data_IF_591590998268
#
_entry.id   IF_591590998268
#
_cell.length_a   1.000
_cell.length_b   1.000
_cell.length_c   1.000
_cell.angle_alpha   90.00
_cell.angle_beta   90.00
_cell.angle_gamma   90.00
#
_symmetry.space_group_name_H-M   'P 1'
#
loop_
_entity.id
_entity.type
_entity.pdbx_description
1 polymer ?
#
# COMPACT_ATOMS: atom_id res chain seq x y z
N UNK A 1 -20.98 -2.18 -15.26
CA UNK A 1 -20.63 -1.17 -13.91
C UNK A 1 -19.21 -1.37 -14.22
N UNK A 2 -17.85 -0.67 -14.34
CA UNK A 2 -16.38 -1.48 -14.06
C UNK A 2 -16.54 -1.36 -12.30
N UNK A 3 -16.45 -2.66 -11.53
CA UNK A 3 -15.97 -2.13 -10.52
C UNK A 3 -14.72 -2.01 -9.92
N UNK A 4 -14.40 -1.02 -9.83
CA UNK A 4 -12.95 -0.57 -9.33
C UNK A 4 -12.76 -0.96 -7.87
N UNK A 5 -12.87 -2.31 -7.55
CA UNK A 5 -12.56 -2.66 -6.29
C UNK A 5 -11.18 -2.48 -5.84
N UNK A 6 -10.34 -1.73 -6.41
CA UNK A 6 -8.45 -1.40 -5.74
C UNK A 6 -7.88 -0.83 -6.93
N UNK A 7 -7.39 0.13 -6.62
CA UNK A 7 -6.48 0.91 -7.30
C UNK A 7 -4.48 0.81 -7.05
N UNK A 8 -3.87 1.26 -8.13
CA UNK A 8 -2.92 1.17 -7.89
C UNK A 8 -1.96 2.38 -8.42
N UNK A 9 -0.62 2.66 -8.02
CA UNK A 9 0.27 3.95 -8.61
C UNK A 9 1.05 3.34 -9.41
N UNK A 10 1.42 1.82 -8.65
CA UNK A 10 2.32 0.78 -9.54
C UNK A 10 1.93 0.39 -10.69
N UNK A 11 2.93 -0.27 -12.03
CA UNK A 11 2.27 -1.32 -13.10
C UNK A 11 2.09 -2.57 -12.44
N UNK A 12 0.91 -3.21 -13.08
CA UNK A 12 0.14 -3.99 -13.20
C UNK A 12 1.71 -5.12 -13.86
N UNK A 13 1.48 -6.48 -12.94
CA UNK A 13 1.81 -7.04 -13.63
C UNK A 13 1.36 -8.44 -14.41
N UNK A 14 0.88 -7.88 -15.55
CA UNK A 14 -0.45 -9.43 -16.24
C UNK A 14 0.57 -10.39 -16.46
N UNK A 15 0.98 -11.15 -16.01
CA UNK A 15 2.12 -12.25 -16.80
C UNK A 15 2.19 -13.31 -15.33
N UNK A 16 1.97 -12.82 -14.17
CA UNK A 16 1.62 -13.11 -13.14
C UNK A 16 0.61 -14.20 -12.86
N UNK A 17 1.14 -15.35 -12.31
CA UNK A 17 0.07 -16.30 -11.67
C UNK A 17 -1.35 -15.71 -11.27
N UNK A 18 -1.36 -14.75 -10.17
CA UNK A 18 -2.39 -14.16 -9.10
C UNK A 18 -3.00 -13.63 -10.12
N UNK A 19 -2.07 -12.60 -11.26
CA UNK A 19 -3.40 -11.73 -12.04
C UNK A 19 -3.86 -12.91 -13.38
N UNK A 20 -3.60 -13.92 -13.58
CA UNK A 20 -4.04 -14.91 -14.31
C UNK A 20 -5.17 -15.74 -13.79
N UNK A 21 -5.26 -15.75 -12.55
CA UNK A 21 -6.70 -16.74 -11.78
C UNK A 21 -7.21 -15.50 -11.51
N UNK A 22 -7.00 -14.60 -11.50
CA UNK A 22 -8.04 -13.32 -10.97
C UNK A 22 -8.89 -12.76 -12.15
N UNK A 23 -8.19 -12.68 -13.12
CA UNK A 23 -8.68 -12.49 -14.61
C UNK A 23 -9.75 -13.76 -14.77
N UNK A 24 -9.18 -15.10 -14.76
CA UNK A 24 -10.27 -16.35 -14.79
C UNK A 24 -11.38 -16.38 -13.64
N UNK A 25 -11.11 -16.38 -12.65
CA UNK A 25 -12.60 -16.24 -11.42
C UNK A 25 -13.48 -14.66 -11.84
N UNK A 26 -13.02 -13.62 -12.22
CA UNK A 26 -13.78 -12.65 -12.76
C UNK A 26 -14.40 -12.50 -13.76
N UNK A 27 -14.17 -13.88 -14.81
CA UNK A 27 -15.05 -14.34 -16.35
C UNK A 27 -14.59 -12.60 -17.42
N UNK A 28 -13.11 -12.28 -17.06
CA UNK A 28 -13.08 -11.47 -18.08
C UNK A 28 -11.91 -12.33 -19.16
N UNK A 29 -13.11 -11.94 -20.45
CA UNK A 29 -12.24 -12.65 -21.95
C UNK A 29 -11.55 -12.06 -22.18
N UNK A 30 -10.34 -13.16 -22.82
CA UNK A 30 -8.76 -12.82 -23.23
C UNK A 30 -8.24 -11.50 -23.51
N UNK A 31 -9.02 -10.82 -24.20
CA UNK A 31 -8.43 -9.86 -24.83
C UNK A 31 -9.00 -8.28 -24.16
N UNK A 32 -9.99 -8.82 -22.89
CA UNK A 32 -10.68 -7.23 -22.23
C UNK A 32 -9.56 -6.89 -21.15
N UNK A 33 -8.69 -5.86 -20.92
CA UNK A 33 -8.40 -4.83 -20.19
C UNK A 33 -9.05 -5.27 -18.87
N UNK A 34 -7.90 -5.46 -17.81
CA UNK A 34 -8.78 -5.93 -16.19
C UNK A 34 -8.87 -4.29 -15.52
N UNK A 35 -8.79 -3.20 -15.91
CA UNK A 35 -7.63 -1.93 -15.53
C UNK A 35 -7.93 -0.92 -16.68
N UNK A 36 -8.25 0.15 -16.04
CA UNK A 36 -7.85 1.47 -16.49
C UNK A 36 -7.12 2.52 -16.13
N UNK A 37 -6.32 3.06 -16.97
CA UNK A 37 -5.31 4.41 -16.62
C UNK A 37 -5.88 5.35 -16.33
N UNK A 38 -5.43 6.15 -15.12
CA UNK A 38 -5.79 7.49 -14.95
C UNK A 38 -4.79 8.57 -14.20
N UNK A 39 -5.02 9.46 -14.97
CA UNK A 39 -3.79 10.63 -14.49
C UNK A 39 -4.58 11.14 -13.15
N UNK A 40 -3.62 11.39 -12.28
CA UNK A 40 -3.80 11.94 -11.02
C UNK A 40 -2.78 12.39 -10.11
N UNK A 41 -3.09 13.49 -9.12
CA UNK A 41 -1.80 14.28 -8.65
C UNK A 41 -1.72 13.81 -7.36
N UNK A 42 -0.31 13.48 -7.39
CA UNK A 42 -0.19 13.04 -5.77
C UNK A 42 1.32 13.99 -5.56
N UNK A 43 0.84 14.00 -4.26
CA UNK A 43 1.95 15.07 -3.25
C UNK A 43 2.33 14.06 -2.35
N UNK A 44 3.57 14.75 -1.41
CA UNK A 44 4.27 14.12 -0.10
C UNK A 44 3.01 14.61 1.20
N UNK A 45 3.02 13.23 1.82
CA UNK A 45 2.53 13.24 3.15
C UNK A 45 2.81 14.90 3.60
N UNK A 46 4.25 15.29 3.62
CA UNK A 46 4.87 16.38 4.59
C UNK A 46 4.38 17.54 4.11
N UNK A 47 3.86 17.75 2.94
CA UNK A 47 3.47 19.25 2.13
C UNK A 47 2.02 19.10 2.84
N UNK A 48 1.05 18.49 2.56
CA UNK A 48 -0.30 18.05 3.20
C UNK A 48 -0.49 18.56 4.89
N UNK A 49 0.69 17.64 5.44
CA UNK A 49 1.09 18.26 7.19
C UNK A 49 1.16 19.96 7.19
N UNK A 50 2.24 20.26 6.31
CA UNK A 50 2.01 21.47 6.58
C UNK A 50 1.46 22.51 5.99
N UNK A 51 0.43 22.30 5.09
CA UNK A 51 -0.50 23.24 4.24
C UNK A 51 -1.62 23.00 5.58
N UNK A 52 -1.92 21.95 6.23
CA UNK A 52 -2.88 22.21 7.27
C UNK A 52 -2.71 21.79 8.99
N UNK A 53 -1.50 22.64 9.13
CA UNK A 53 -0.66 22.56 10.09
C UNK A 53 -1.32 21.35 10.99
N UNK A 54 -0.89 19.84 10.77
CA UNK A 54 -1.40 19.23 11.57
C UNK A 54 -0.23 18.95 12.43
N UNK A 55 -0.51 18.62 13.55
CA UNK A 55 0.35 18.88 14.82
C UNK A 55 0.61 17.07 15.22
N UNK A 56 -0.53 16.55 15.13
CA UNK A 56 -0.88 14.72 15.24
C UNK A 56 -1.59 14.03 14.93
N UNK A 57 -0.92 12.55 14.55
CA UNK A 57 -1.93 11.62 14.01
C UNK A 57 -2.22 10.48 14.67
N UNK A 58 -3.21 10.20 15.13
CA UNK A 58 -3.38 9.17 16.01
C UNK A 58 -3.80 7.60 15.24
N UNK A 59 -4.04 7.55 14.39
CA UNK A 59 -3.89 6.59 13.48
C UNK A 59 -3.39 6.84 12.01
N UNK A 60 -2.46 5.85 11.17
CA UNK A 60 -2.47 6.20 9.40
C UNK A 60 -2.75 4.71 9.08
N UNK A 61 -3.57 4.65 8.29
CA UNK A 61 -3.99 3.28 7.55
C UNK A 61 -3.38 3.65 6.10
N UNK A 62 -2.72 2.64 5.50
CA UNK A 62 -2.27 2.84 4.47
C UNK A 62 -3.25 1.30 3.84
N UNK A 63 -3.40 1.59 2.46
CA UNK A 63 -4.14 1.13 1.88
C UNK A 63 -4.10 1.20 0.05
N UNK A 64 -2.46 1.28 -0.56
CA UNK A 64 -2.63 1.26 -1.35
C UNK A 64 -1.80 0.88 -2.89
N UNK A 65 -2.19 -0.71 -2.30
CA UNK A 65 -1.84 -1.41 -3.04
C UNK A 65 -0.28 -1.46 -3.82
N UNK A 66 0.49 -1.95 -3.05
CA UNK A 66 1.76 -2.13 -3.29
C UNK A 66 3.10 -0.61 -3.31
N UNK A 67 2.18 0.95 -2.75
CA UNK A 67 2.66 2.19 -3.05
C UNK A 67 3.40 2.55 -1.43
N UNK A 68 3.22 1.13 -0.52
CA UNK A 68 3.13 1.69 1.11
C UNK A 68 4.24 2.08 1.52
N UNK A 69 5.23 2.00 1.21
CA UNK A 69 6.96 2.83 1.47
C UNK A 69 7.00 4.13 1.36
N UNK A 70 6.57 3.92 -0.31
CA UNK A 70 6.27 5.65 -0.69
C UNK A 70 5.77 6.31 0.11
N UNK A 71 4.36 6.01 0.57
CA UNK A 71 3.64 6.68 1.04
C UNK A 71 4.63 7.44 2.59
N UNK A 72 5.01 6.14 3.55
CA UNK A 72 5.63 6.17 4.94
C UNK A 72 6.64 6.86 4.14
N UNK A 73 7.57 6.91 3.23
CA UNK A 73 8.68 7.96 3.04
C UNK A 73 8.34 9.54 3.17
N UNK A 74 6.91 9.40 2.18
CA UNK A 74 6.81 10.87 1.78
C UNK A 74 6.37 11.96 3.03
N UNK A 75 6.06 11.47 4.21
CA UNK A 75 5.78 11.87 5.81
C UNK A 75 7.35 12.57 6.12
N UNK A 76 8.38 11.95 5.74
CA UNK A 76 10.15 12.61 6.16
C UNK A 76 9.94 12.34 7.91
N UNK A 77 10.46 13.52 8.29
CA UNK A 77 10.93 13.69 9.83
C UNK A 77 9.27 13.88 10.35
N UNK A 78 8.09 14.48 9.73
CA UNK A 78 6.65 14.61 10.51
C UNK A 78 6.21 13.06 10.38
N UNK A 79 6.98 11.64 10.26
CA UNK A 79 6.42 10.55 10.67
C UNK A 79 6.12 10.73 12.22
N UNK A 80 7.51 11.37 13.36
CA UNK A 80 7.07 11.65 14.22
C UNK A 80 5.87 11.90 14.78
N UNK A 81 5.19 12.46 14.00
CA UNK A 81 3.65 13.12 15.19
C UNK A 81 2.54 11.82 14.69
N UNK A 82 3.07 10.29 13.72
CA UNK A 82 2.16 9.36 14.02
C UNK A 82 2.08 8.88 15.01
N UNK A 83 0.99 8.26 15.62
CA UNK A 83 1.21 7.41 16.64
C UNK A 83 0.94 5.52 16.48
N UNK A 84 0.18 5.63 14.99
CA UNK A 84 0.06 3.77 14.57
C UNK A 84 -0.37 4.17 13.24
N UNK A 85 0.93 3.02 13.04
CA UNK A 85 0.95 2.84 10.85
C UNK A 85 -0.15 1.48 11.15
N UNK A 86 -1.18 1.87 10.18
CA UNK A 86 -1.57 0.14 9.79
C UNK A 86 -1.22 0.33 8.28
N UNK A 87 -1.02 -1.13 7.45
CA UNK A 87 -0.76 -1.07 6.37
C UNK A 87 -0.74 -2.46 6.14
N UNK A 88 -1.55 -2.82 4.38
CA UNK A 88 -1.46 -4.12 3.96
C UNK A 88 0.01 -4.13 3.47
N UNK A 89 0.23 -5.34 3.04
CA UNK A 89 1.46 -5.63 2.45
C UNK A 89 1.37 -6.94 1.37
N UNK A 90 1.35 -7.01 0.41
CA UNK A 90 0.78 -8.03 -0.72
C UNK A 90 1.71 -8.94 -1.36
N UNK A 91 2.24 -10.14 -1.22
CA UNK A 91 3.54 -10.77 -1.15
C UNK A 91 3.66 -11.68 -2.50
N UNK A 92 2.02 -11.59 -2.64
CA UNK A 92 1.99 -11.65 -4.96
C UNK A 92 2.63 -10.92 -5.54
N UNK A 93 3.04 -11.24 -6.92
CA UNK A 93 3.60 -10.16 -8.02
C UNK A 93 3.00 -10.08 -9.03
N UNK A 94 1.39 -9.92 -8.44
CA UNK A 94 0.75 -9.30 -9.17
C UNK A 94 0.81 -7.47 -9.74
N UNK A 95 1.30 -6.54 -8.42
CA UNK A 95 1.73 -5.15 -8.60
C UNK A 95 3.51 -5.13 -8.92
N UNK A 96 3.78 -4.63 -9.37
CA UNK A 96 5.78 -4.09 -9.98
C UNK A 96 6.12 -3.23 -8.55
N UNK A 97 7.07 -4.10 -7.36
CA UNK A 97 7.33 -3.36 -6.18
C UNK A 97 8.62 -3.12 -6.20
N UNK A 98 9.48 -1.67 -6.29
CA UNK A 98 10.90 -1.89 -6.10
C UNK A 98 11.29 -2.26 -4.82
N UNK A 99 10.74 -2.41 -3.61
CA UNK A 99 10.64 -2.69 -2.48
C UNK A 99 9.85 -4.18 -1.26
N UNK A 100 10.78 -4.59 -0.49
CA UNK A 100 9.61 -5.47 0.10
C UNK A 100 9.22 -5.33 1.33
N UNK A 101 8.98 -6.30 2.51
CA UNK A 101 8.09 -5.87 3.26
C UNK A 101 9.46 -5.77 4.58
N UNK A 102 10.39 -6.18 4.80
CA UNK A 102 11.55 -5.87 5.09
C UNK A 102 12.29 -4.22 4.87
N UNK A 103 12.15 -3.81 4.12
CA UNK A 103 12.43 -2.39 3.47
C UNK A 103 11.54 -1.78 4.12
N UNK A 104 10.10 -1.82 4.50
CA UNK A 104 9.19 -0.88 5.27
C UNK A 104 9.05 -1.20 6.91
N UNK A 105 9.64 -2.81 7.45
CA UNK A 105 9.98 -3.57 8.67
C UNK A 105 10.70 -1.79 9.31
N UNK A 106 12.04 -2.07 8.52
CA UNK A 106 13.50 -1.40 8.57
C UNK A 106 13.33 0.18 9.15
N UNK A 107 12.41 0.44 7.80
CA UNK A 107 12.25 2.35 7.62
C UNK A 107 11.42 2.25 9.26
N UNK A 108 10.67 1.50 9.47
CA UNK A 108 9.46 1.80 10.56
C UNK A 108 10.27 1.34 11.83
N UNK A 109 10.93 0.60 12.08
CA UNK A 109 12.03 0.47 13.21
C UNK A 109 12.63 1.60 13.33
N UNK A 110 13.67 1.88 12.64
CA UNK A 110 14.21 3.42 12.48
C UNK A 110 13.40 4.61 12.53
N UNK A 111 12.49 4.74 12.66
CA UNK A 111 11.81 6.00 12.91
C UNK A 111 10.89 5.86 14.07
N UNK A 112 11.54 4.69 15.34
CA UNK A 112 10.75 4.64 16.58
C UNK A 112 9.80 3.66 16.56
N UNK A 113 9.02 2.82 15.29
CA UNK A 113 7.96 2.00 15.69
C UNK A 113 8.14 0.50 15.70
N UNK A 114 7.08 0.00 16.34
CA UNK A 114 7.66 -1.79 17.00
C UNK A 114 6.15 -2.00 16.49
N UNK A 115 6.30 -3.41 15.64
CA UNK A 115 5.18 -4.73 15.41
C UNK A 115 4.64 -4.80 16.55
N UNK A 116 3.17 -4.70 16.37
CA UNK A 116 2.38 -5.03 17.36
C UNK A 116 1.28 -6.23 16.93
N UNK A 117 1.11 -6.26 15.90
CA UNK A 117 0.09 -7.25 15.38
C UNK A 117 0.55 -7.72 13.84
N UNK A 118 0.49 -8.58 13.56
CA UNK A 118 0.27 -9.14 11.98
C UNK A 118 -0.80 -10.29 11.90
N UNK A 119 -1.78 -10.00 10.60
CA UNK A 119 -2.96 -10.90 10.53
C UNK A 119 -2.51 -11.17 8.72
N UNK A 120 -3.10 -12.47 8.41
CA UNK A 120 -2.86 -12.72 7.10
C UNK A 120 -4.44 -12.44 6.72
N UNK A 121 -4.48 -12.25 5.98
CA UNK A 121 -6.07 -11.97 4.92
C UNK A 121 -6.05 -13.55 4.56
N UNK A 122 -7.51 -13.80 5.06
CA UNK A 122 -7.94 -15.18 4.47
C UNK A 122 -7.79 -15.13 2.88
N UNK A 123 -7.29 -16.24 2.39
CA UNK A 123 -6.94 -16.84 1.05
C UNK A 123 -6.29 -15.95 0.05
N UNK A 124 -5.55 -15.24 0.85
CA UNK A 124 -4.81 -13.96 0.18
C UNK A 124 -3.16 -14.25 0.50
N UNK A 125 -2.25 -14.03 -0.36
CA UNK A 125 -0.95 -13.49 -0.09
C UNK A 125 -0.94 -12.60 0.80
N UNK A 126 -1.63 -11.64 1.26
CA UNK A 126 -1.75 -10.59 1.65
C UNK A 126 -1.81 -10.35 3.24
N UNK A 127 -0.80 -9.50 4.05
CA UNK A 127 -1.07 -9.14 5.38
C UNK A 127 -0.91 -7.67 5.84
N UNK A 128 -1.59 -7.94 6.83
CA UNK A 128 -2.23 -6.51 7.52
C UNK A 128 -1.45 -6.32 8.82
N UNK A 129 -0.16 -5.06 8.75
CA UNK A 129 0.70 -4.92 9.75
C UNK A 129 0.31 -4.24 10.51
N UNK A 130 0.55 -3.62 11.78
CA UNK A 130 0.15 -2.88 12.43
C UNK A 130 0.97 -2.39 13.76
N UNK A 131 1.70 -1.38 13.70
CA UNK A 131 2.96 -0.98 14.23
C UNK A 131 2.53 0.67 15.71
N UNK A 132 3.08 0.29 16.43
CA UNK A 132 2.68 1.60 17.34
C UNK A 132 4.25 1.88 18.03
N UNK A 133 4.62 3.44 18.04
CA UNK A 133 5.90 3.75 19.03
C UNK A 133 5.17 3.34 20.70
#
# INVERSE_FOLDING_TARGET
MTETSSSTLNDINENSEYFKKKKFFLGVKAKKKMFIEKKVCVDKAINIIKKFKIDKIDLLKIDTEGYELNVIKGFEKSIDIVKVVIFEHHFDLMIKKNYNYSDINQYLINSGFHLKYKFKMPFRKTFEYIYSK
#
